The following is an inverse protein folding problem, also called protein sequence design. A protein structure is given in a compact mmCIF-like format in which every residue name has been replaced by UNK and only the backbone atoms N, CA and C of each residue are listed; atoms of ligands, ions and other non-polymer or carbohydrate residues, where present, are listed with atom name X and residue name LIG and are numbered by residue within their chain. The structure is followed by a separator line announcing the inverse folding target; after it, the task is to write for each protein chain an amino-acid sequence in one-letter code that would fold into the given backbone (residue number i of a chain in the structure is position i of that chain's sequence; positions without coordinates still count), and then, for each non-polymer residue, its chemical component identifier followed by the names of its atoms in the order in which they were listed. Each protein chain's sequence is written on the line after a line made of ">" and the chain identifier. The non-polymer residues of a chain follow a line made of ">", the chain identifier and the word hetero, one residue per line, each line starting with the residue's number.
data_IF_473486039390
#
_entry.id   IF_473486039390
#
_cell.length_a   1.000
_cell.length_b   1.000
_cell.length_c   1.000
_cell.angle_alpha   90.00
_cell.angle_beta   90.00
_cell.angle_gamma   90.00
#
_symmetry.space_group_name_H-M   'P 1'
#
loop_
_entity.id
_entity.type
_entity.pdbx_description
1 polymer ?
#
# COMPACT_ATOMS: atom_id res chain seq x y z
N UNK A 1 -0.43 1.51 -9.69
CA UNK A 1 -1.12 2.51 -10.54
C UNK A 1 -2.07 3.02 -9.64
N UNK A 2 -2.42 4.40 -9.89
CA UNK A 2 -3.44 5.38 -9.36
C UNK A 2 -4.90 5.48 -10.13
N UNK A 3 -5.77 6.43 -10.01
CA UNK A 3 -7.08 6.18 -10.83
C UNK A 3 -6.65 6.37 -11.81
N UNK A 4 -8.54 6.00 -13.08
CA UNK A 4 -8.19 6.70 -14.12
C UNK A 4 -8.77 7.53 -13.57
N UNK A 5 -8.03 9.07 -14.57
CA UNK A 5 -8.56 10.17 -14.64
C UNK A 5 -8.97 10.51 -15.72
N UNK A 6 -9.26 9.95 -16.98
CA UNK A 6 -9.75 10.47 -18.43
C UNK A 6 -10.11 8.21 -19.04
N UNK A 7 -11.63 8.09 -19.11
CA UNK A 7 -11.60 7.25 -20.36
C UNK A 7 -12.24 7.42 -21.43
N UNK A 8 -11.77 7.69 -22.60
CA UNK A 8 -11.82 7.88 -23.57
C UNK A 8 -11.81 6.55 -24.67
N UNK A 9 -12.65 6.60 -26.17
CA UNK A 9 -12.50 6.14 -26.65
C UNK A 9 -11.28 5.13 -26.86
N UNK A 10 -10.47 6.12 -26.87
CA UNK A 10 -9.32 5.27 -27.80
C UNK A 10 -7.85 4.92 -26.83
N UNK A 11 -7.79 6.17 -26.05
CA UNK A 11 -6.39 5.79 -24.72
C UNK A 11 -7.11 6.55 -23.37
N UNK A 12 -6.75 5.67 -22.52
CA UNK A 12 -7.36 5.74 -20.84
C UNK A 12 -6.19 6.57 -20.36
N UNK A 13 -6.08 8.11 -19.60
CA UNK A 13 -4.92 8.63 -19.25
C UNK A 13 -5.71 7.99 -17.76
N UNK A 14 -4.31 7.56 -16.87
CA UNK A 14 -4.45 6.84 -15.20
C UNK A 14 -3.32 7.52 -14.45
N UNK A 15 -3.37 7.72 -13.46
CA UNK A 15 -1.99 8.19 -12.49
C UNK A 15 -1.13 7.22 -12.49
N UNK A 16 0.06 7.26 -11.77
CA UNK A 16 1.21 6.57 -11.47
C UNK A 16 2.02 7.29 -10.65
N UNK A 17 2.43 6.49 -9.29
CA UNK A 17 3.04 6.68 -8.77
C UNK A 17 4.28 6.21 -8.94
N UNK A 18 5.46 6.82 -8.72
CA UNK A 18 7.08 6.19 -8.67
C UNK A 18 7.61 7.13 -7.28
N UNK A 19 8.88 6.36 -7.09
CA UNK A 19 9.49 7.03 -6.29
C UNK A 19 11.13 6.63 -7.19
N UNK A 20 12.20 7.24 -6.91
CA UNK A 20 13.33 6.91 -7.30
C UNK A 20 14.16 6.69 -5.80
N UNK A 21 15.17 5.22 -6.27
CA UNK A 21 15.74 5.13 -5.17
C UNK A 21 16.70 5.69 -5.62
N UNK A 22 17.96 6.27 -4.20
CA UNK A 22 18.68 7.43 -4.54
C UNK A 22 20.28 6.57 -3.93
N UNK A 23 21.39 6.94 -4.71
CA UNK A 23 22.64 6.97 -3.60
C UNK A 23 23.00 7.58 -3.03
N UNK A 24 21.98 8.87 -2.65
CA UNK A 24 22.15 10.02 -1.87
C UNK A 24 22.45 11.08 -2.11
N UNK A 25 23.24 10.97 -4.04
CA UNK A 25 23.88 12.23 -5.20
C UNK A 25 22.50 12.93 -5.32
N UNK A 26 21.23 12.75 -4.88
CA UNK A 26 19.91 13.42 -5.47
C UNK A 26 19.14 13.03 -3.93
N UNK A 27 18.03 13.91 -3.89
CA UNK A 27 17.56 13.08 -2.75
C UNK A 27 15.79 12.75 -3.25
N UNK A 28 15.87 11.50 -2.64
CA UNK A 28 14.70 11.16 -2.78
C UNK A 28 13.73 11.49 -3.36
N UNK A 29 12.79 11.11 -3.92
CA UNK A 29 11.12 11.80 -4.51
C UNK A 29 10.36 10.80 -4.46
N UNK A 30 8.91 11.50 -4.58
CA UNK A 30 7.30 10.72 -4.98
C UNK A 30 7.11 11.85 -6.10
N UNK A 31 7.29 10.69 -7.10
CA UNK A 31 6.69 11.14 -8.52
C UNK A 31 5.57 10.83 -8.85
N UNK A 32 4.79 11.62 -8.83
CA UNK A 32 3.23 11.25 -9.59
C UNK A 32 3.20 12.31 -10.82
N UNK A 33 2.72 11.19 -11.96
CA UNK A 33 3.12 10.95 -13.21
C UNK A 33 1.01 11.05 -13.79
N UNK A 34 1.19 11.07 -14.91
CA UNK A 34 0.23 10.68 -15.78
C UNK A 34 0.74 10.08 -16.75
N UNK A 35 -0.26 8.84 -16.98
CA UNK A 35 0.19 8.09 -18.38
C UNK A 35 -0.95 7.78 -19.19
N UNK A 36 -0.72 8.05 -20.66
CA UNK A 36 -1.67 7.79 -21.99
C UNK A 36 -1.66 6.09 -21.95
N UNK A 37 -2.40 5.17 -21.54
CA UNK A 37 -2.53 3.97 -22.40
C UNK A 37 -3.60 3.96 -23.27
N UNK A 38 -2.98 3.64 -24.61
CA UNK A 38 -3.88 3.02 -25.94
C UNK A 38 -4.58 1.70 -25.19
N UNK A 39 -5.93 1.52 -25.63
CA UNK A 39 -7.32 0.51 -25.48
C UNK A 39 -6.66 -0.71 -26.34
N UNK A 40 -6.82 -1.69 -25.73
CA UNK A 40 -6.64 -2.91 -27.13
C UNK A 40 -7.68 -2.77 -28.61
N UNK A 41 -7.43 -3.29 -29.57
CA UNK A 41 -8.17 -3.39 -30.74
C UNK A 41 -8.96 -2.38 -31.68
N UNK A 42 -8.56 -0.62 -31.00
CA UNK A 42 -9.06 0.28 -31.96
C UNK A 42 -7.83 0.65 -33.56
N UNK A 43 -7.11 -0.44 -33.72
CA UNK A 43 -6.88 -0.33 -34.32
C UNK A 43 -7.51 -0.86 -36.25
N UNK A 44 -8.22 -0.35 -36.80
CA UNK A 44 -8.73 -0.78 -37.71
C UNK A 44 -7.70 -1.08 -38.59
N UNK A 45 -7.68 -1.84 -39.77
CA UNK A 45 -6.60 -2.52 -40.29
C UNK A 45 -6.15 -1.76 -41.17
N UNK A 46 -6.58 -0.49 -41.49
CA UNK A 46 -5.52 0.25 -42.19
C UNK A 46 -5.22 1.20 -41.47
N UNK A 47 -5.40 0.84 -40.02
CA UNK A 47 -4.18 2.07 -39.07
C UNK A 47 -3.06 1.06 -38.77
N UNK A 48 -2.76 -0.40 -38.94
CA UNK A 48 -1.52 -1.17 -38.59
C UNK A 48 -0.94 -0.88 -39.98
N UNK A 49 -0.97 -0.64 -40.76
CA UNK A 49 0.33 -0.12 -41.83
C UNK A 49 0.77 0.85 -41.94
N UNK A 50 0.46 2.13 -41.04
CA UNK A 50 1.08 2.97 -40.50
C UNK A 50 1.66 2.36 -38.67
N UNK A 51 0.87 1.67 -38.41
CA UNK A 51 1.47 1.57 -36.90
C UNK A 51 2.69 1.57 -36.49
N UNK A 52 3.62 3.13 -35.83
CA UNK A 52 4.78 2.97 -35.67
C UNK A 52 4.86 2.50 -33.89
N UNK A 53 5.56 1.29 -33.98
CA UNK A 53 6.06 0.55 -32.22
C UNK A 53 7.38 2.07 -31.48
N UNK A 54 7.40 2.68 -31.97
CA UNK A 54 8.17 3.62 -31.53
C UNK A 54 6.84 5.25 -30.99
N UNK A 55 6.21 4.98 -31.51
CA UNK A 55 5.08 5.71 -31.47
C UNK A 55 3.83 6.06 -30.52
N UNK A 56 3.86 4.47 -29.88
CA UNK A 56 2.34 4.53 -29.33
C UNK A 56 3.13 3.19 -28.46
N UNK A 57 4.10 3.81 -27.22
CA UNK A 57 3.33 3.04 -25.65
C UNK A 57 3.42 3.76 -24.78
N UNK A 58 3.04 3.79 -23.35
CA UNK A 58 3.00 4.92 -22.80
C UNK A 58 3.46 6.60 -22.20
N UNK A 59 3.02 7.47 -22.95
CA UNK A 59 3.32 8.46 -22.40
C UNK A 59 2.82 8.74 -21.07
N UNK A 60 4.99 9.18 -21.08
CA UNK A 60 4.62 9.36 -18.67
C UNK A 60 4.43 10.56 -18.56
N UNK A 61 4.10 11.49 -18.66
CA UNK A 61 4.08 12.79 -17.86
C UNK A 61 4.40 12.93 -16.68
N UNK A 62 5.32 13.87 -16.01
CA UNK A 62 5.62 14.03 -15.19
C UNK A 62 4.67 14.59 -14.56
N UNK A 63 4.01 15.11 -13.53
CA UNK A 63 2.97 16.36 -13.13
C UNK A 63 3.51 16.94 -11.86
N UNK A 64 3.94 15.96 -11.14
CA UNK A 64 4.45 16.95 -9.19
C UNK A 64 5.20 16.12 -8.90
N UNK A 65 6.40 16.88 -8.46
CA UNK A 65 7.70 15.75 -7.46
C UNK A 65 7.49 16.43 -5.67
N UNK A 66 7.58 15.37 -5.46
CA UNK A 66 7.47 15.98 -3.89
C UNK A 66 8.81 15.05 -3.39
N UNK A 67 9.66 16.21 -3.01
CA UNK A 67 11.32 15.77 -2.08
C UNK A 67 10.84 14.91 -0.91
N UNK A 68 11.26 13.94 -1.06
CA UNK A 68 10.73 12.57 0.39
C UNK A 68 11.88 12.62 1.52
N UNK A 69 11.28 12.63 2.60
CA UNK A 69 12.47 12.62 3.60
C UNK A 69 13.27 11.24 3.51
N UNK A 70 12.75 9.96 3.41
CA UNK A 70 13.46 9.19 3.21
C UNK A 70 12.95 8.22 1.60
N UNK A 71 13.59 6.78 1.83
CA UNK A 71 13.93 6.50 0.53
C UNK A 71 12.43 5.48 0.69
N UNK A 72 11.42 5.49 -0.24
CA UNK A 72 9.83 5.21 -0.51
C UNK A 72 10.05 3.77 -1.24
N UNK A 73 9.78 3.11 -0.45
CA UNK A 73 9.26 1.92 -0.87
C UNK A 73 8.28 1.07 -1.34
N UNK A 74 7.23 1.84 -0.36
CA UNK A 74 6.18 1.41 -0.84
C UNK A 74 5.24 2.54 -1.17
N UNK A 75 3.85 2.19 -1.74
CA UNK A 75 3.26 3.94 -2.02
C UNK A 75 1.90 2.71 -2.17
N UNK A 76 0.39 3.89 -1.44
CA UNK A 76 -0.77 3.20 -1.13
C UNK A 76 -1.40 4.81 -1.10
N UNK A 77 -2.66 4.85 -2.35
CA UNK A 77 -3.54 6.03 -2.36
C UNK A 77 -4.75 5.43 -1.52
N UNK A 78 -5.42 6.50 -0.70
CA UNK A 78 -6.83 6.49 0.01
C UNK A 78 -7.99 6.37 -1.52
N UNK A 79 -8.58 5.15 -1.61
CA UNK A 79 -9.58 4.73 -2.27
C UNK A 79 -10.56 5.74 -2.24
N UNK A 80 -10.87 6.25 -1.24
CA UNK A 80 -12.28 7.20 -0.83
C UNK A 80 -11.50 8.64 -1.07
N UNK A 81 -10.48 9.00 -1.71
CA UNK A 81 -9.81 10.19 -1.63
C UNK A 81 -8.28 10.14 -2.43
N UNK A 82 -8.88 10.25 -4.00
CA UNK A 82 -7.36 10.11 -4.57
C UNK A 82 -6.31 10.98 -4.88
N UNK A 83 -6.68 12.15 -4.11
CA UNK A 83 -5.71 13.45 -3.25
C UNK A 83 -4.57 12.97 -2.42
N UNK A 84 -5.14 11.58 -1.49
CA UNK A 84 -4.74 11.29 -0.30
C UNK A 84 -3.49 9.88 -0.57
N UNK A 85 -2.36 10.16 -0.12
CA UNK A 85 -1.53 8.85 -0.62
C UNK A 85 -0.45 8.57 1.21
N UNK A 86 -0.44 7.22 1.28
CA UNK A 86 0.42 6.99 1.71
C UNK A 86 1.69 6.40 1.86
N UNK A 87 2.73 6.85 2.28
CA UNK A 87 4.38 6.39 2.22
C UNK A 87 4.83 5.30 3.32
N UNK A 88 5.58 4.30 3.02
CA UNK A 88 6.44 3.61 4.01
C UNK A 88 7.91 3.68 3.53
N UNK A 89 9.07 3.91 4.36
CA UNK A 89 10.29 4.40 3.65
C UNK A 89 10.52 3.58 4.71
N UNK A 90 12.18 3.48 4.80
CA UNK A 90 13.13 3.33 5.37
C UNK A 90 13.41 3.88 7.05
N UNK A 91 12.21 4.07 7.52
CA UNK A 91 11.90 4.97 8.88
C UNK A 91 10.53 4.03 9.55
N UNK A 92 10.66 4.28 10.65
CA UNK A 92 9.04 3.52 11.81
C UNK A 92 8.06 4.23 11.64
N UNK A 93 8.28 5.22 11.31
CA UNK A 93 6.83 6.10 10.48
C UNK A 93 6.32 6.01 9.25
N UNK A 94 5.12 6.12 9.06
CA UNK A 94 4.24 5.94 8.05
C UNK A 94 4.10 7.40 7.65
N UNK A 95 4.35 8.08 6.12
CA UNK A 95 3.92 9.53 6.14
C UNK A 95 2.38 9.60 4.92
N UNK A 96 1.64 10.28 5.31
CA UNK A 96 0.31 10.97 4.58
C UNK A 96 0.70 12.22 4.12
N UNK A 97 0.37 12.20 2.69
CA UNK A 97 0.51 13.13 1.49
C UNK A 97 -1.15 13.42 1.04
N UNK A 98 -1.20 14.75 1.62
CA UNK A 98 -1.74 15.49 0.26
C UNK A 98 -1.45 15.80 -1.03
N UNK A 99 -1.60 15.16 -1.76
CA UNK A 99 -1.39 16.09 -3.18
C UNK A 99 -1.51 16.78 -3.57
N UNK A 100 -2.68 17.72 -2.89
CA UNK A 100 -3.15 19.01 -3.78
C UNK A 100 -2.08 20.31 -2.82
N UNK A 101 -2.08 20.18 -1.58
CA UNK A 101 -1.34 20.97 -0.74
C UNK A 101 0.19 20.65 -1.30
N UNK A 102 0.77 19.47 -1.55
CA UNK A 102 2.23 19.72 -2.01
C UNK A 102 2.88 20.15 -3.11
N UNK A 103 3.68 21.40 -2.69
CA UNK A 103 4.01 22.14 -3.94
C UNK A 103 4.98 21.64 -4.79
N UNK A 104 4.68 21.21 -6.25
CA UNK A 104 5.61 20.81 -7.49
C UNK A 104 7.15 21.50 -6.66
N UNK A 105 8.30 20.69 -6.36
CA UNK A 105 9.69 21.05 -6.13
C UNK A 105 10.44 20.56 -7.26
N UNK A 106 11.46 21.49 -7.77
CA UNK A 106 12.46 20.69 -8.48
C UNK A 106 14.07 19.77 -7.88
N UNK A 107 14.05 18.88 -8.10
CA UNK A 107 14.86 18.21 -8.20
C UNK A 107 16.33 18.32 -8.04
N UNK A 108 17.11 19.01 -7.01
CA UNK A 108 18.20 19.99 -7.00
C UNK A 108 18.95 19.24 -5.71
N UNK A 109 20.23 18.82 -5.95
CA UNK A 109 20.91 18.38 -4.27
C UNK A 109 20.78 19.94 -3.69
N UNK A 110 20.56 19.29 -2.16
CA UNK A 110 20.00 20.16 -1.08
C UNK A 110 18.93 20.41 -0.68
N UNK A 111 18.35 20.25 -1.56
CA UNK A 111 16.81 21.18 -1.53
C UNK A 111 16.17 19.82 -0.37
N UNK A 112 15.43 21.15 -0.06
CA UNK A 112 15.22 20.27 2.08
C UNK A 112 14.02 19.44 1.37
N UNK A 113 13.85 18.23 2.27
CA UNK A 113 12.58 17.35 2.27
C UNK A 113 11.42 18.28 2.24
N UNK A 114 10.48 17.40 1.72
CA UNK A 114 8.94 18.38 1.71
C UNK A 114 8.34 18.01 3.11
N UNK A 115 7.54 18.41 3.96
CA UNK A 115 6.83 17.94 4.79
C UNK A 115 5.75 17.25 4.88
N UNK A 116 5.43 16.44 5.06
CA UNK A 116 4.27 14.95 5.26
C UNK A 116 3.07 16.18 6.03
N UNK A 117 1.50 15.51 5.33
CA UNK A 117 0.77 16.25 6.10
C UNK A 117 0.30 15.45 7.28
N UNK A 118 0.54 14.36 7.51
CA UNK A 118 0.54 13.43 9.02
C UNK A 118 1.36 12.51 8.53
N UNK A 119 2.09 12.43 10.10
CA UNK A 119 2.86 11.27 10.58
C UNK A 119 2.13 10.47 11.23
N UNK A 120 2.06 9.14 10.78
CA UNK A 120 1.41 7.68 11.40
C UNK A 120 2.63 7.43 11.94
N UNK A 121 2.68 7.48 13.73
CA UNK A 121 3.68 6.76 14.77
C UNK A 121 3.22 5.19 15.12
N UNK A 122 4.56 4.64 15.67
CA UNK A 122 3.76 3.19 16.22
C UNK A 122 4.56 2.32 16.38
N UNK A 123 5.46 2.01 15.06
CA UNK A 123 6.47 0.78 15.15
C UNK A 123 8.06 1.49 15.61
N UNK A 124 8.36 0.13 16.14
CA UNK A 124 9.84 0.51 17.27
C UNK A 124 10.91 0.18 16.31
N UNK A 125 10.70 -0.19 14.72
CA UNK A 125 11.81 -0.32 14.17
C UNK A 125 11.42 0.23 12.65
N UNK A 126 12.20 -0.38 11.56
CA UNK A 126 12.02 0.08 10.20
C UNK A 126 10.80 -0.85 9.76
N UNK A 127 9.59 -0.36 9.77
CA UNK A 127 8.76 -0.37 8.67
C UNK A 127 9.22 -0.70 7.04
N UNK A 128 9.33 -1.38 6.23
CA UNK A 128 10.02 -1.43 4.88
C UNK A 128 9.15 -1.42 3.95
N UNK A 129 8.07 -2.60 4.00
CA UNK A 129 7.20 -2.77 2.87
C UNK A 129 5.82 -2.83 2.84
N UNK A 130 5.70 -3.42 3.98
CA UNK A 130 4.09 -3.62 4.16
C UNK A 130 3.08 -2.38 4.36
N UNK A 131 2.34 -2.33 3.33
CA UNK A 131 0.93 -0.59 3.46
C UNK A 131 -0.28 -1.33 2.86
N UNK A 132 -0.96 -1.13 3.23
CA UNK A 132 -2.13 -1.15 3.21
C UNK A 132 -3.35 -0.04 3.39
N UNK A 133 -4.42 0.56 2.23
CA UNK A 133 -5.12 1.52 2.66
C UNK A 133 -6.51 0.87 2.30
N UNK A 134 -7.66 1.36 3.43
CA UNK A 134 -8.18 0.24 3.59
C UNK A 134 -9.83 0.95 2.50
N UNK A 135 -10.16 0.45 1.72
CA UNK A 135 -11.17 0.39 0.42
C UNK A 135 -12.45 1.13 0.64
N UNK A 136 -13.14 0.94 2.38
CA UNK A 136 -14.46 1.37 2.74
C UNK A 136 -14.10 2.56 3.92
N UNK A 137 -13.29 2.48 4.50
CA UNK A 137 -12.96 3.07 5.05
C UNK A 137 -11.66 4.22 5.63
N UNK A 138 -11.29 5.36 6.06
CA UNK A 138 -10.21 6.08 6.37
C UNK A 138 -9.03 5.28 7.46
N UNK A 139 -8.58 4.21 7.10
CA UNK A 139 -7.79 3.45 7.49
C UNK A 139 -6.37 2.90 6.96
N UNK A 140 -5.14 2.67 7.78
CA UNK A 140 -4.29 2.33 6.89
C UNK A 140 -3.31 1.33 7.99
N UNK A 141 -3.09 0.11 7.47
CA UNK A 141 -2.06 -0.64 8.03
C UNK A 141 -0.94 -0.95 7.47
N UNK A 142 -0.16 -1.21 8.10
CA UNK A 142 1.45 -1.18 7.84
C UNK A 142 2.01 -2.66 8.95
N UNK A 143 3.27 -3.72 8.44
CA UNK A 143 4.02 -4.06 9.32
C UNK A 143 5.27 -3.59 9.16
N UNK A 144 5.74 -4.33 9.69
CA UNK A 144 7.64 -3.92 10.13
C UNK A 144 8.72 -4.95 10.83
N UNK A 145 9.82 -4.75 10.88
CA UNK A 145 10.73 -5.12 11.60
C UNK A 145 11.24 -5.83 12.78
N UNK A 146 9.89 -4.78 13.96
CA UNK A 146 9.73 -4.91 14.92
C UNK A 146 8.47 -6.30 14.95
N UNK A 147 7.36 -6.79 14.03
CA UNK A 147 7.04 -7.92 13.91
C UNK A 147 5.66 -7.73 14.20
N UNK A 148 5.60 -6.61 14.35
CA UNK A 148 4.41 -6.20 14.51
C UNK A 148 3.25 -5.77 13.34
N UNK A 149 2.14 -6.00 13.22
CA UNK A 149 1.17 -5.00 12.46
C UNK A 149 0.39 -3.82 13.28
N UNK A 150 0.78 -2.80 12.59
CA UNK A 150 -0.19 -1.28 13.07
C UNK A 150 -1.36 -0.79 12.17
N UNK A 151 -2.50 -0.64 13.14
CA UNK A 151 -3.40 -0.09 12.39
C UNK A 151 -3.48 1.31 12.67
N UNK A 152 -4.19 2.06 11.96
CA UNK A 152 -4.68 3.96 12.19
C UNK A 152 -5.54 4.43 11.36
N UNK A 153 -5.82 5.11 12.28
CA UNK A 153 -7.41 5.80 11.72
C UNK A 153 -7.04 7.68 11.31
N UNK A 154 -6.97 7.42 10.17
CA UNK A 154 -6.81 9.16 9.27
C UNK A 154 -8.17 9.88 9.14
N UNK A 155 -9.45 9.41 9.97
CA UNK A 155 -10.58 10.15 9.70
C UNK A 155 -10.68 11.68 10.19
N UNK A 156 -9.97 11.73 11.21
CA UNK A 156 -10.28 13.20 11.94
C UNK A 156 -9.40 14.28 10.92
N UNK A 157 -8.48 13.54 10.36
CA UNK A 157 -7.92 14.69 9.38
C UNK A 157 -8.23 14.48 8.16
N UNK A 158 -8.30 13.31 7.60
CA UNK A 158 -9.82 13.70 6.17
C UNK A 158 -10.62 14.61 6.25
N UNK A 159 -11.45 14.41 7.73
CA UNK A 159 -12.48 15.19 8.10
C UNK A 159 -12.25 16.89 7.81
N UNK A 160 -10.86 17.14 8.51
CA UNK A 160 -10.67 18.17 8.66
C UNK A 160 -10.00 19.09 7.39
N UNK A 161 -9.69 17.95 6.47
CA UNK A 161 -9.48 18.86 4.89
C UNK A 161 -10.66 18.67 4.24
N UNK A 162 -11.60 17.92 4.62
CA UNK A 162 -12.84 18.69 3.97
C UNK A 162 -13.56 19.75 4.32
N UNK A 163 -13.23 20.37 5.34
CA UNK A 163 -13.94 21.27 5.96
C UNK A 163 -12.95 22.58 5.34
N UNK A 164 -14.02 23.16 4.96
CA UNK A 164 -13.14 24.21 3.71
C UNK A 164 -12.32 25.04 5.13
N UNK A 165 -11.79 26.52 4.92
CA UNK A 165 -10.86 27.50 5.65
C UNK A 165 -11.82 28.58 6.18
N UNK A 166 -13.28 28.30 6.40
CA UNK A 166 -14.23 29.27 7.24
C UNK A 166 -14.65 28.86 8.37
N UNK A 167 -14.66 27.03 9.15
CA UNK A 167 -15.65 27.05 10.14
C UNK A 167 -14.67 26.46 11.07
N UNK A 168 -13.76 27.09 11.54
CA UNK A 168 -13.01 26.61 13.30
C UNK A 168 -14.06 26.27 14.23
N UNK A 169 -14.60 24.87 14.16
CA UNK A 169 -15.17 24.49 15.27
C UNK A 169 -13.84 24.56 16.45
N UNK A 170 -14.44 24.93 17.68
CA UNK A 170 -13.66 24.71 19.21
C UNK A 170 -13.01 23.13 19.45
N UNK A 171 -11.86 22.52 19.72
CA UNK A 171 -11.91 21.65 19.56
C UNK A 171 -12.53 20.70 21.25
N UNK A 172 -13.64 20.10 20.92
CA UNK A 172 -14.17 19.39 21.91
C UNK A 172 -14.54 18.28 21.61
N UNK A 173 -13.99 17.25 21.43
CA UNK A 173 -13.63 15.19 22.16
C UNK A 173 -12.43 14.84 22.10
N UNK A 174 -11.75 14.13 22.80
CA UNK A 174 -11.63 13.17 22.78
C UNK A 174 -10.17 12.62 22.38
N UNK A 175 -9.74 13.61 21.86
CA UNK A 175 -8.42 13.24 20.49
C UNK A 175 -7.03 13.06 21.59
N UNK A 176 -6.83 11.97 22.17
CA UNK A 176 -5.33 11.90 22.60
C UNK A 176 -3.92 12.23 21.90
N UNK A 177 -3.89 13.78 21.29
CA UNK A 177 -2.73 14.13 20.74
C UNK A 177 -1.83 13.94 21.85
N UNK A 178 -0.86 12.79 21.92
CA UNK A 178 0.44 12.90 22.70
C UNK A 178 1.55 13.64 21.98
N UNK A 179 2.18 15.01 22.16
CA UNK A 179 3.01 15.78 22.35
C UNK A 179 4.23 14.96 22.90
N UNK A 180 4.58 14.13 22.15
CA UNK A 180 6.21 13.50 22.37
C UNK A 180 7.38 14.39 22.57
N UNK A 181 7.86 14.94 23.23
CA UNK A 181 8.95 16.07 23.49
C UNK A 181 10.05 15.65 22.90
N UNK A 182 10.58 17.00 22.15
CA UNK A 182 12.37 17.20 22.37
C UNK A 182 12.78 16.38 20.61
N UNK A 183 12.16 16.90 20.04
CA UNK A 183 12.84 17.56 18.44
C UNK A 183 12.11 18.42 16.97
N UNK A 184 13.07 19.11 16.96
CA UNK A 184 12.51 19.92 15.70
C UNK A 184 11.69 19.85 14.71
N UNK A 185 10.67 19.01 15.26
CA UNK A 185 9.50 18.57 13.89
C UNK A 185 7.89 19.12 14.12
N UNK A 186 7.76 20.49 13.36
CA UNK A 186 6.59 20.61 14.24
C UNK A 186 5.09 20.20 13.30
N UNK A 187 5.15 18.54 12.88
CA UNK A 187 4.30 18.28 11.85
C UNK A 187 3.09 17.47 12.78
N UNK A 188 2.24 17.42 12.43
CA UNK A 188 0.67 16.72 12.90
C UNK A 188 1.40 15.22 13.16
N UNK A 189 1.36 14.40 14.27
CA UNK A 189 1.10 13.11 14.19
C UNK A 189 0.18 12.56 15.06
N UNK A 190 -0.43 11.43 14.60
CA UNK A 190 -1.04 10.42 15.14
C UNK A 190 -0.58 9.11 15.57
N UNK A 191 -1.13 8.50 17.00
CA UNK A 191 -0.37 7.25 17.31
C UNK A 191 -1.74 5.73 16.83
N UNK A 192 -1.29 4.77 16.55
CA UNK A 192 -1.63 3.66 16.45
C UNK A 192 -3.52 3.35 17.68
N UNK A 193 -4.03 2.74 15.95
CA UNK A 193 -5.54 2.42 16.92
C UNK A 193 -5.47 1.42 17.12
N UNK A 194 -4.16 0.30 16.87
CA UNK A 194 -4.46 -0.82 16.93
C UNK A 194 -2.57 -1.63 17.03
N UNK A 195 -1.92 -2.07 17.93
CA UNK A 195 -0.70 -2.92 17.25
C UNK A 195 -1.03 -4.50 18.05
N UNK A 196 -1.04 -4.79 16.71
CA UNK A 196 -1.36 -6.28 16.55
C UNK A 196 -0.01 -7.49 16.76
N UNK A 197 0.18 -8.40 17.55
CA UNK A 197 1.17 -9.65 17.91
C UNK A 197 1.16 -10.56 17.56
N UNK A 198 1.93 -11.02 16.96
CA UNK A 198 1.81 -12.62 16.31
C UNK A 198 2.65 -13.33 15.41
N UNK A 199 3.58 -12.16 14.39
CA UNK A 199 5.11 -12.78 13.96
C UNK A 199 5.92 -12.91 14.43
N UNK A 200 6.87 -13.97 14.33
CA UNK A 200 7.96 -14.49 14.87
C UNK A 200 8.92 -13.88 14.52
N UNK A 201 9.00 -12.88 12.99
CA UNK A 201 9.73 -11.99 12.22
C UNK A 201 9.04 -10.86 11.69
N UNK A 202 10.28 -10.58 10.66
CA UNK A 202 9.48 -8.87 10.04
C UNK A 202 8.39 -9.37 9.01
N UNK A 203 7.46 -8.35 8.89
CA UNK A 203 5.69 -8.62 8.53
C UNK A 203 6.40 -7.68 7.64
N UNK A 204 6.15 -8.59 6.23
CA UNK A 204 6.75 -8.26 4.60
C UNK A 204 5.60 -7.80 4.25
N UNK A 205 4.03 -8.37 4.45
CA UNK A 205 2.94 -7.26 3.87
C UNK A 205 1.86 -7.29 4.43
N UNK A 206 0.92 -6.66 4.39
CA UNK A 206 -0.37 -6.64 4.71
C UNK A 206 -1.54 -6.26 3.58
N UNK A 207 -2.66 -6.80 3.94
CA UNK A 207 -4.09 -5.95 3.04
C UNK A 207 -5.00 -6.75 3.64
N UNK A 208 -5.51 -5.81 3.92
CA UNK A 208 -7.20 -5.63 4.50
C UNK A 208 -8.44 -6.10 3.41
N UNK A 209 -8.96 -6.89 4.29
CA UNK A 209 -10.32 -8.05 3.76
C UNK A 209 -11.23 -7.01 2.50
N UNK A 210 -11.42 -7.24 1.83
CA UNK A 210 -12.27 -6.59 0.77
C UNK A 210 -13.66 -5.91 1.29
N UNK A 211 -14.36 -6.70 2.02
CA UNK A 211 -15.39 -6.51 3.09
C UNK A 211 -16.04 -6.19 3.91
N UNK A 212 -14.45 -5.74 4.66
CA UNK A 212 -14.58 -5.29 6.12
C UNK A 212 -13.34 -4.74 6.26
N UNK A 213 -13.29 -3.15 6.94
CA UNK A 213 -12.55 -2.44 7.18
C UNK A 213 -11.68 -2.97 8.19
N UNK A 214 -11.97 -4.20 9.33
CA UNK A 214 -11.83 -4.59 10.83
C UNK A 214 -11.10 -6.19 10.57
N UNK A 215 -11.59 -6.75 8.89
CA UNK A 215 -10.41 -7.59 9.04
C UNK A 215 -9.54 -7.51 7.67
N UNK A 216 -8.63 -7.85 8.53
CA UNK A 216 -7.10 -8.07 7.25
C UNK A 216 -6.45 -8.96 7.19
N UNK A 217 -5.31 -9.49 6.75
CA UNK A 217 -4.10 -10.39 7.01
C UNK A 217 -2.93 -10.04 6.90
N UNK A 218 -1.81 -10.65 7.05
CA UNK A 218 -0.32 -10.35 7.10
C UNK A 218 0.45 -11.36 6.92
N UNK A 219 1.82 -10.96 5.86
CA UNK A 219 2.72 -12.34 5.94
C UNK A 219 4.02 -11.58 6.15
N UNK A 220 4.97 -12.37 6.74
CA UNK A 220 6.56 -12.36 6.70
C UNK A 220 7.43 -13.40 6.37
N UNK A 221 8.52 -13.26 6.91
CA UNK A 221 9.74 -13.67 7.29
C UNK A 221 9.43 -15.19 7.66
N UNK A 222 8.88 -15.48 8.67
CA UNK A 222 8.21 -16.24 9.65
C UNK A 222 7.84 -17.57 9.35
N UNK A 223 7.57 -17.11 7.80
CA UNK A 223 6.60 -18.36 7.23
C UNK A 223 5.19 -18.48 6.92
N UNK A 224 4.79 -17.49 7.85
CA UNK A 224 3.33 -17.44 8.64
C UNK A 224 2.42 -16.59 7.75
N UNK A 225 1.13 -17.19 7.15
CA UNK A 225 -0.14 -16.17 7.29
C UNK A 225 -0.97 -16.09 7.89
N UNK A 226 -1.16 -14.96 8.45
CA UNK A 226 -2.11 -14.61 9.60
C UNK A 226 -3.36 -13.61 9.41
N UNK A 227 -4.41 -14.25 9.97
CA UNK A 227 -5.61 -13.30 9.77
C UNK A 227 -5.75 -12.86 11.09
N UNK A 228 -6.41 -11.58 10.87
CA UNK A 228 -6.76 -10.61 12.14
C UNK A 228 -8.18 -10.22 11.99
N UNK A 229 -8.96 -9.63 13.48
CA UNK A 229 -10.04 -9.05 13.34
C UNK A 229 -9.97 -8.49 14.51
N UNK A 230 -10.08 -6.63 14.30
CA UNK A 230 -10.08 -5.95 14.99
C UNK A 230 -10.56 -5.44 16.33
N UNK A 231 -11.65 -6.55 16.04
CA UNK A 231 -13.00 -6.50 16.95
C UNK A 231 -12.57 -7.58 17.74
N UNK A 232 -11.56 -8.56 17.75
CA UNK A 232 -11.82 -9.65 18.54
C UNK A 232 -10.24 -9.55 19.00
N UNK A 233 -9.67 -8.28 19.21
CA UNK A 233 -8.38 -7.98 20.06
C UNK A 233 -7.27 -7.63 18.84
N UNK A 234 -5.98 -8.12 19.66
CA UNK A 234 -5.01 -7.75 19.11
C UNK A 234 -4.13 -8.65 18.65
N UNK A 235 -4.89 -10.00 19.52
CA UNK A 235 -4.43 -11.63 18.66
C UNK A 235 -4.49 -12.09 17.67
N UNK A 236 -3.65 -13.38 16.99
CA UNK A 236 -4.42 -13.59 15.90
C UNK A 236 -5.60 -14.20 15.84
N UNK A 237 -6.40 -13.82 14.84
CA UNK A 237 -7.70 -15.49 14.46
C UNK A 237 -7.34 -16.77 14.40
N UNK A 238 -6.65 -16.28 13.37
CA UNK A 238 -6.04 -17.58 12.72
C UNK A 238 -4.51 -17.45 11.92
N UNK A 239 -3.44 -18.19 12.45
CA UNK A 239 -1.93 -18.56 12.13
C UNK A 239 -2.10 -19.42 11.65
N UNK A 240 -1.89 -19.60 10.22
CA UNK A 240 -1.17 -20.52 9.39
C UNK A 240 0.21 -20.87 9.52
N UNK A 241 0.68 -21.54 10.24
CA UNK A 241 2.22 -22.13 10.34
C UNK A 241 2.86 -22.81 9.22
N UNK A 242 3.90 -22.19 9.11
CA UNK A 242 4.51 -22.52 7.78
C UNK A 242 3.85 -22.85 6.12
N UNK A 243 3.09 -21.47 5.95
CA UNK A 243 2.41 -21.34 4.66
C UNK A 243 3.14 -21.69 3.70
N UNK A 244 4.35 -21.92 3.67
CA UNK A 244 5.46 -21.87 2.64
C UNK A 244 6.19 -22.16 3.64
N UNK A 245 7.56 -23.00 2.43
CA UNK A 245 9.01 -23.56 2.79
C UNK A 245 9.83 -22.29 3.28
N UNK A 246 9.69 -20.97 3.23
CA UNK A 246 10.30 -20.19 2.98
C UNK A 246 9.30 -18.82 3.14
N UNK A 247 10.42 -17.72 3.43
CA UNK A 247 10.01 -16.30 3.48
C UNK A 247 8.73 -16.21 3.14
N UNK A 248 7.74 -15.38 3.31
CA UNK A 248 6.54 -15.17 2.51
C UNK A 248 6.61 -13.09 2.42
N UNK A 249 6.56 -13.01 1.17
CA UNK A 249 6.96 -11.40 0.91
C UNK A 249 6.01 -10.71 -0.05
N UNK A 250 4.80 -11.28 -0.52
CA UNK A 250 3.50 -10.98 -0.62
C UNK A 250 2.55 -11.71 -0.41
N UNK A 251 1.42 -11.05 -0.14
CA UNK A 251 0.10 -11.68 -0.13
C UNK A 251 -0.98 -10.43 -0.78
N UNK A 252 -2.39 -11.30 -1.44
CA UNK A 252 -3.33 -10.32 -1.76
C UNK A 252 -4.58 -11.01 -1.67
N UNK A 253 -5.62 -10.37 -1.29
CA UNK A 253 -6.96 -11.33 -1.19
C UNK A 253 -7.99 -10.59 -1.98
N UNK A 254 -8.40 -11.60 -2.41
CA UNK A 254 -9.08 -11.70 -4.01
C UNK A 254 -10.62 -10.66 -3.58
N UNK A 255 -10.94 -9.67 -4.28
CA UNK A 255 -11.13 -8.66 -4.21
C UNK A 255 -13.19 -8.92 -4.73
N UNK A 256 -12.88 -9.64 -4.88
CA UNK A 256 -14.71 -11.23 -5.84
C UNK A 256 -14.50 -12.01 -5.32
N UNK A 257 -14.07 -12.35 -4.24
CA UNK A 257 -14.74 -13.34 -3.66
C UNK A 257 -13.29 -13.99 -2.28
N UNK A 258 -14.34 -13.32 -1.25
CA UNK A 258 -13.42 -13.17 0.01
C UNK A 258 -12.67 -14.15 0.66
N UNK A 259 -12.94 -15.18 0.25
CA UNK A 259 -12.58 -16.58 0.40
C UNK A 259 -11.20 -16.72 0.39
N UNK A 260 -10.82 -16.11 -1.09
CA UNK A 260 -9.60 -16.52 -1.51
C UNK A 260 -8.48 -15.46 -1.08
N UNK A 261 -7.19 -16.13 -1.06
CA UNK A 261 -6.06 -15.38 -0.52
C UNK A 261 -4.99 -15.97 -1.14
N UNK A 262 -3.74 -14.93 -1.90
CA UNK A 262 -2.85 -15.53 -2.82
C UNK A 262 -1.98 -14.95 -1.87
N UNK A 263 -0.57 -15.93 -1.41
CA UNK A 263 0.45 -15.74 -0.78
C UNK A 263 1.88 -15.88 -1.77
N UNK A 264 2.65 -15.39 -1.86
CA UNK A 264 4.29 -15.38 -2.43
C UNK A 264 5.51 -15.43 -1.50
N UNK A 265 6.11 -16.37 -2.13
CA UNK A 265 7.47 -16.46 -1.22
C UNK A 265 8.98 -16.56 -1.81
N UNK A 266 9.61 -16.62 -0.68
CA UNK A 266 11.38 -16.79 -1.40
C UNK A 266 11.22 -18.58 -2.42
N UNK A 267 10.52 -19.57 -1.68
CA UNK A 267 10.60 -20.53 -2.33
C UNK A 267 10.02 -20.98 -3.56
N UNK A 268 9.78 -19.78 -4.56
CA UNK A 268 9.46 -19.32 -5.94
C UNK A 268 8.07 -19.84 -6.24
N UNK A 269 7.54 -20.04 -5.04
CA UNK A 269 6.07 -20.48 -5.21
C UNK A 269 5.04 -19.34 -4.81
N UNK A 270 3.64 -19.68 -5.47
CA UNK A 270 2.32 -19.16 -5.02
C UNK A 270 1.61 -19.52 -4.60
N UNK A 271 1.23 -19.90 -3.25
CA UNK A 271 -0.01 -20.60 -2.53
C UNK A 271 -1.64 -20.21 -2.58
N UNK A 272 -2.87 -20.65 -3.20
CA UNK A 272 -3.56 -20.26 -3.01
C UNK A 272 -4.42 -20.52 -1.46
N UNK A 273 -4.87 -20.21 -0.77
CA UNK A 273 -5.73 -20.47 0.41
C UNK A 273 -7.08 -19.94 0.15
N UNK A 274 -8.22 -20.96 1.00
CA UNK A 274 -9.70 -20.65 1.17
C UNK A 274 -9.50 -20.44 2.58
N UNK A 275 -10.24 -19.00 3.03
CA UNK A 275 -10.12 -18.78 4.52
C UNK A 275 -10.74 -20.02 4.99
N UNK A 276 -11.89 -20.65 4.31
CA UNK A 276 -13.15 -21.38 5.29
C UNK A 276 -12.14 -22.52 5.68
N UNK A 277 -11.32 -23.14 4.92
CA UNK A 277 -10.50 -23.92 4.86
C UNK A 277 -9.48 -24.00 6.32
N UNK A 278 -9.08 -22.87 6.68
CA UNK A 278 -7.71 -22.43 7.64
C UNK A 278 -8.67 -22.84 8.71
N UNK A 279 -7.80 -23.98 9.54
CA UNK A 279 -8.48 -24.51 11.03
C UNK A 279 -7.33 -23.69 11.86
N UNK A 280 -7.74 -23.19 13.29
CA UNK A 280 -7.33 -22.66 14.23
C UNK A 280 -6.15 -23.34 14.87
N UNK A 281 -6.56 -24.80 14.26
CA UNK A 281 -4.94 -25.82 14.25
C UNK A 281 -3.79 -25.60 13.87
N UNK A 282 -3.70 -24.82 13.45
CA UNK A 282 -2.58 -23.69 12.28
C UNK A 282 -2.41 -25.24 10.71
N UNK A 283 -2.90 -26.21 10.79
CA UNK A 283 -3.06 -26.66 9.48
C UNK A 283 -4.05 -26.79 8.56
N UNK A 284 -3.85 -25.31 7.85
CA UNK A 284 -4.08 -24.77 6.59
C UNK A 284 -3.34 -25.70 5.52
N UNK A 285 -3.60 -25.94 4.82
CA UNK A 285 -3.35 -26.63 3.24
C UNK A 285 -3.75 -25.52 2.43
N UNK A 286 -2.99 -25.20 1.85
CA UNK A 286 -2.83 -24.40 0.65
C UNK A 286 -4.17 -24.98 -0.63
N UNK A 287 -5.10 -24.65 -1.34
CA UNK A 287 -5.79 -25.05 -2.02
C UNK A 287 -5.37 -25.25 -3.14
N UNK A 288 -4.43 -24.60 -3.67
CA UNK A 288 -3.21 -24.87 -4.91
C UNK A 288 -2.11 -23.95 -4.58
N UNK A 289 -1.00 -24.77 -4.98
CA UNK A 289 0.44 -24.53 -5.58
C UNK A 289 0.81 -24.03 -6.67
N UNK A 290 1.22 -22.97 -7.31
CA UNK A 290 1.59 -22.68 -8.90
C UNK A 290 3.17 -22.50 -8.12
N UNK A 291 3.58 -23.15 -9.24
CA UNK A 291 5.53 -23.44 -9.50
C UNK A 291 5.41 -22.85 -10.80
N UNK A 292 5.36 -21.59 -11.22
CA UNK A 292 6.09 -21.13 -12.21
C UNK A 292 6.84 -20.20 -12.80
N UNK A 293 7.41 -19.49 -11.32
CA UNK A 293 8.51 -18.96 -11.37
C UNK A 293 9.96 -19.71 -10.85
N UNK A 294 10.76 -19.65 -11.24
CA UNK A 294 12.22 -19.89 -11.47
C UNK A 294 12.91 -18.68 -9.91
N UNK A 295 12.73 -17.51 -9.27
CA UNK A 295 12.90 -16.94 -8.45
C UNK A 295 11.95 -16.49 -7.31
N UNK A 296 12.44 -16.05 -6.27
CA UNK A 296 11.73 -15.27 -5.53
C UNK A 296 10.18 -14.90 -5.70
N UNK A 297 8.70 -15.03 -5.37
CA UNK A 297 8.12 -14.01 -6.05
C UNK A 297 7.40 -13.08 -5.25
N UNK A 298 7.86 -11.56 -5.76
CA UNK A 298 8.22 -10.50 -4.39
C UNK A 298 6.79 -9.78 -4.66
N UNK A 299 5.84 -10.02 -5.75
CA UNK A 299 4.69 -9.85 -5.79
C UNK A 299 3.40 -10.45 -6.25
N UNK A 300 1.92 -10.39 -5.79
CA UNK A 300 0.98 -11.14 -6.36
C UNK A 300 0.38 -10.27 -6.10
N UNK A 301 -1.00 -9.80 -7.04
CA UNK A 301 -2.06 -9.27 -7.36
C UNK A 301 -3.02 -9.63 -8.18
N UNK A 302 -4.41 -9.93 -7.66
CA UNK A 302 -5.45 -9.67 -7.79
C UNK A 302 -5.99 -9.10 -9.05
N UNK A 303 -6.60 -9.14 -9.98
CA UNK A 303 -7.08 -8.43 -10.95
C UNK A 303 -8.56 -8.37 -10.74
N UNK A 304 -8.27 -6.69 -10.77
CA UNK A 304 -9.23 -5.66 -10.10
C UNK A 304 -11.08 -5.74 -10.68
N UNK A 305 -10.25 -6.90 -12.23
CA UNK A 305 -11.76 -7.24 -13.31
C UNK A 305 -12.11 -8.19 -13.47
N UNK A 306 -11.32 -9.23 -13.02
CA UNK A 306 -11.63 -10.40 -13.26
C UNK A 306 -10.99 -11.63 -11.93
N UNK A 307 -12.33 -12.51 -11.22
CA UNK A 307 -12.39 -12.57 -10.28
C UNK A 307 -11.23 -13.84 -10.53
N UNK A 308 -10.54 -14.37 -11.53
CA UNK A 308 -9.93 -15.80 -11.70
C UNK A 308 -8.51 -15.48 -12.19
N UNK A 309 -7.97 -13.98 -12.22
CA UNK A 309 -7.03 -14.19 -13.15
C UNK A 309 -6.36 -13.05 -12.22
N UNK A 310 -5.17 -12.93 -11.46
CA UNK A 310 -3.65 -12.36 -10.86
C UNK A 310 -2.20 -12.44 -11.76
N UNK A 311 -1.90 -11.57 -11.15
CA UNK A 311 -0.12 -11.53 -12.38
C UNK A 311 0.98 -11.74 -10.62
N UNK A 312 1.58 -11.73 -11.31
CA UNK A 312 2.79 -12.33 -10.11
C UNK A 312 4.04 -11.53 -10.77
N UNK A 313 4.96 -11.64 -9.96
CA UNK A 313 6.28 -10.90 -10.72
C UNK A 313 7.49 -11.24 -9.08
#
# INVERSE_FOLDING_TARGET
>A
WGPLLEEATYKNRQRLYLSEQTDGSVPNTLVIANVEVVKPRVAAAEHISKFNEEARSPFVRKFKTIIHPGEVNRIRELPQNSNIVATHTDSPDVYIWDLESQPNRPVNLGTPASRPDLTLTGHQDNAEFALAMCSSEPLVLSGGKDKSVVLWSIHDHISTLATEPGSAKSPNSGSNIKKAGNGNSDNPSIGPRGIYLGHDDTVEDVQFCPSSAQQFCSVGDDSCLILWDARAGLTPVTKVEKAHNADLHCVDWNPHDENLILTGSADNSINLFDRRNLTASGVGSPVHKFQGHDAPVLCVQWSPHNRSIFGSA
#
